data_IF_237743981808
#
_entry.id   IF_237743981808
#
_cell.length_a   1.000
_cell.length_b   1.000
_cell.length_c   1.000
_cell.angle_alpha   90.00
_cell.angle_beta   90.00
_cell.angle_gamma   90.00
#
_symmetry.space_group_name_H-M   'P 1'
#
loop_
_entity.id
_entity.type
_entity.pdbx_description
1 polymer ?
#
# COMPACT_ATOMS: atom_id res chain seq x y z
N UNK A 1 -23.61 6.30 16.42
CA UNK A 1 -22.90 4.66 16.16
C UNK A 1 -21.88 4.30 17.00
N UNK A 2 -21.61 3.45 17.98
CA UNK A 2 -20.67 3.03 18.70
C UNK A 2 -19.46 3.03 18.03
N UNK A 3 -18.02 3.12 18.27
CA UNK A 3 -17.03 2.90 17.46
C UNK A 3 -16.61 1.51 17.91
N UNK A 4 -15.28 0.63 16.99
CA UNK A 4 -15.01 -0.67 17.83
C UNK A 4 -13.95 0.57 18.78
N UNK A 5 -13.92 -0.87 19.73
CA UNK A 5 -12.54 -0.38 20.65
C UNK A 5 -11.56 -0.88 20.13
N UNK A 6 -10.08 0.48 20.22
CA UNK A 6 -8.71 -0.55 19.60
C UNK A 6 -8.46 -1.58 20.78
N UNK A 7 -7.70 -2.22 20.00
CA UNK A 7 -6.89 -3.68 19.74
C UNK A 7 -5.35 -3.33 19.69
N UNK A 8 -4.93 -4.45 20.52
CA UNK A 8 -2.93 -4.77 20.50
C UNK A 8 -2.94 -4.85 19.54
N UNK A 9 -1.61 -4.28 18.82
CA UNK A 9 -0.85 -4.86 17.95
C UNK A 9 -0.26 -6.09 17.80
N UNK A 10 -0.88 -6.70 16.41
CA UNK A 10 -0.32 -8.31 16.46
C UNK A 10 1.40 -8.66 16.10
N UNK A 11 2.08 -7.34 16.25
CA UNK A 11 3.35 -7.53 16.47
C UNK A 11 3.81 -8.06 17.67
N UNK A 12 4.55 -9.11 18.22
CA UNK A 12 4.78 -9.62 19.35
C UNK A 12 5.93 -8.62 20.30
N UNK A 13 5.22 -8.53 21.66
CA UNK A 13 5.65 -7.78 22.70
C UNK A 13 5.20 -6.34 22.40
N UNK A 14 4.82 -5.95 21.67
CA UNK A 14 4.40 -4.64 21.05
C UNK A 14 2.97 -4.26 21.71
N UNK A 15 3.28 -3.14 22.58
CA UNK A 15 1.93 -2.47 23.58
C UNK A 15 1.11 -1.30 23.40
N UNK A 16 1.29 -1.22 21.81
CA UNK A 16 0.76 -0.15 21.36
C UNK A 16 -0.82 -0.41 20.99
N UNK A 17 -2.29 0.23 20.92
CA UNK A 17 -3.47 -0.19 20.76
C UNK A 17 -3.76 0.62 19.41
N UNK A 18 -4.09 0.04 18.39
CA UNK A 18 -4.54 0.08 17.22
C UNK A 18 -5.76 -0.40 16.75
N UNK A 19 -6.30 0.24 15.20
CA UNK A 19 -7.83 -0.46 15.27
C UNK A 19 -7.16 -1.34 13.89
N UNK A 20 -6.57 -1.20 13.59
CA UNK A 20 -5.69 -2.36 12.36
C UNK A 20 -4.80 -3.45 12.77
N UNK A 21 -4.10 -4.23 11.77
CA UNK A 21 -3.45 -5.60 12.34
C UNK A 21 -2.14 -4.86 13.57
N UNK A 22 -1.83 -3.90 12.77
CA UNK A 22 -0.57 -3.73 13.25
C UNK A 22 -0.37 -1.65 13.57
N UNK A 23 0.35 -1.72 14.44
CA UNK A 23 0.89 -0.17 14.75
C UNK A 23 1.55 0.67 13.56
N UNK A 24 1.17 1.84 13.46
CA UNK A 24 1.89 2.51 11.94
C UNK A 24 3.61 1.85 11.99
N UNK A 25 4.18 1.67 13.13
CA UNK A 25 5.57 1.46 12.96
C UNK A 25 5.40 -0.12 12.44
N UNK A 26 4.96 -0.89 13.08
CA UNK A 26 4.97 -2.44 12.76
C UNK A 26 4.46 -2.94 11.53
N UNK A 27 3.46 -1.80 11.22
CA UNK A 27 2.46 -1.45 9.28
C UNK A 27 3.70 -1.23 8.17
N UNK A 28 4.35 -0.19 8.54
CA UNK A 28 6.22 0.40 7.87
C UNK A 28 6.68 -0.99 7.92
N UNK A 29 6.80 -2.11 9.20
CA UNK A 29 8.31 -3.05 8.63
C UNK A 29 7.45 -4.03 8.14
N UNK A 30 6.42 -4.28 8.42
CA UNK A 30 5.81 -5.44 7.70
C UNK A 30 5.48 -4.91 5.97
N UNK A 31 5.13 -3.57 5.75
CA UNK A 31 5.35 -3.43 4.14
C UNK A 31 6.80 -3.38 4.01
N UNK A 32 7.64 -3.13 4.31
CA UNK A 32 9.42 -3.69 4.36
C UNK A 32 9.51 -5.23 3.61
N UNK A 33 9.19 -5.61 4.16
CA UNK A 33 9.42 -6.75 4.43
C UNK A 33 8.32 -7.47 3.49
N UNK A 34 7.21 -7.25 3.38
CA UNK A 34 6.74 -8.05 2.31
C UNK A 34 7.61 -7.36 0.47
N UNK A 35 8.06 -5.81 0.53
CA UNK A 35 7.93 -5.80 -0.58
C UNK A 35 9.67 -6.02 -0.80
N UNK A 36 10.39 -6.41 0.16
CA UNK A 36 11.84 -7.49 0.23
C UNK A 36 11.39 -8.61 -0.47
N UNK A 37 10.29 -9.78 0.20
CA UNK A 37 10.84 -11.06 0.67
C UNK A 37 9.60 -11.26 -0.52
N UNK A 38 8.41 -11.07 -0.34
CA UNK A 38 7.34 -11.54 -1.25
C UNK A 38 7.00 -11.06 -2.41
N UNK A 39 6.99 -9.19 -2.85
CA UNK A 39 6.86 -8.85 -4.02
C UNK A 39 7.62 -8.91 -5.21
N UNK A 40 7.09 -9.67 -5.96
CA UNK A 40 8.33 -9.90 -7.41
C UNK A 40 8.73 -8.21 -7.59
N UNK A 41 9.96 -8.03 -7.89
CA UNK A 41 10.90 -7.05 -7.79
C UNK A 41 10.65 -6.79 -9.55
N UNK A 42 10.27 -7.57 -10.52
CA UNK A 42 10.06 -7.09 -11.88
C UNK A 42 9.24 -5.99 -11.64
N UNK A 43 7.78 -6.15 -10.98
CA UNK A 43 6.61 -5.60 -11.08
C UNK A 43 7.15 -3.73 -10.78
N UNK A 44 7.95 -3.53 -9.90
CA UNK A 44 8.61 -2.14 -9.86
C UNK A 44 9.48 -1.82 -11.23
N UNK A 45 9.82 -2.83 -12.06
CA UNK A 45 10.64 -2.17 -13.31
C UNK A 45 9.49 -2.23 -14.47
N UNK A 46 8.35 -3.11 -14.55
CA UNK A 46 7.53 -2.48 -15.01
C UNK A 46 6.61 -1.47 -15.15
N UNK A 47 5.82 -1.35 -13.51
CA UNK A 47 5.22 -0.23 -13.26
C UNK A 47 6.01 1.07 -12.46
N UNK A 48 6.87 1.24 -13.05
CA UNK A 48 7.86 2.49 -11.95
C UNK A 48 7.06 3.68 -12.57
N UNK A 49 8.00 4.58 -12.03
CA UNK A 49 8.43 5.94 -12.32
C UNK A 49 8.08 6.19 -13.66
N UNK A 50 8.78 6.05 -14.67
CA UNK A 50 8.21 6.04 -15.98
C UNK A 50 7.11 5.43 -16.23
N UNK A 51 6.85 4.21 -16.03
CA UNK A 51 5.49 4.15 -16.34
C UNK A 51 4.37 5.26 -16.21
N UNK A 52 4.54 5.63 -14.88
CA UNK A 52 3.65 7.15 -14.45
C UNK A 52 3.27 7.79 -14.79
N UNK A 53 4.49 8.43 -15.58
CA UNK A 53 4.72 9.52 -16.63
C UNK A 53 3.92 9.15 -17.89
N UNK A 54 4.19 8.21 -18.78
CA UNK A 54 3.51 8.02 -19.77
C UNK A 54 2.03 7.62 -19.65
N UNK A 55 1.05 7.14 -18.64
CA UNK A 55 -0.23 6.88 -18.23
C UNK A 55 -0.58 8.38 -17.95
N UNK A 56 0.38 8.93 -16.82
CA UNK A 56 -0.38 10.49 -16.93
C UNK A 56 -0.57 11.35 -17.82
N UNK A 57 0.05 11.23 -18.76
CA UNK A 57 0.49 11.88 -20.19
C UNK A 57 -1.04 11.16 -21.20
N UNK A 58 -0.89 9.91 -20.76
CA UNK A 58 -2.06 9.39 -21.94
C UNK A 58 -3.51 9.85 -21.06
N UNK A 59 -3.73 9.29 -19.98
CA UNK A 59 -4.85 10.08 -19.26
C UNK A 59 -5.53 11.27 -19.81
N UNK A 60 -4.42 12.21 -20.07
CA UNK A 60 -4.74 13.75 -20.12
C UNK A 60 -5.17 13.81 -21.33
N UNK A 61 -4.61 13.20 -22.43
CA UNK A 61 -5.04 12.79 -23.92
C UNK A 61 -6.65 12.71 -24.24
N UNK A 62 -6.68 11.37 -23.09
CA UNK A 62 -7.77 10.25 -23.44
C UNK A 62 -8.65 10.45 -22.03
N UNK A 63 -9.30 11.75 -21.97
CA UNK A 63 -9.90 11.54 -20.48
C UNK A 63 -11.33 11.03 -20.30
N UNK A 64 -11.43 10.46 -21.62
CA UNK A 64 -13.19 9.92 -21.49
C UNK A 64 -12.49 8.26 -21.20
N UNK A 65 -13.36 7.32 -21.08
CA UNK A 65 -13.44 6.01 -21.71
C UNK A 65 -13.41 5.38 -22.89
N UNK A 66 -12.22 5.04 -23.39
CA UNK A 66 -12.11 4.45 -24.82
C UNK A 66 -13.08 3.35 -25.27
N UNK A 67 -13.61 2.56 -24.31
CA UNK A 67 -14.63 1.75 -24.49
C UNK A 67 -16.18 1.41 -24.14
N UNK A 68 -16.69 2.75 -23.79
CA UNK A 68 -17.39 3.12 -23.39
C UNK A 68 -18.27 4.06 -24.41
#
# INVERSE_FOLDING_TARGET
MPRKPKKPCAYPGCPKLTYGRYCVEHEKLNRQHYEKYKRNPATKKRYGPHWKRIRDAYVREHPVCEMC
#
